data_IF_637975279648
#
_entry.id   IF_637975279648
#
_cell.length_a   1.000
_cell.length_b   1.000
_cell.length_c   1.000
_cell.angle_alpha   90.00
_cell.angle_beta   90.00
_cell.angle_gamma   90.00
#
_symmetry.space_group_name_H-M   'P 1'
#
loop_
_entity.id
_entity.type
_entity.pdbx_description
1 polymer ?
#
# COMPACT_ATOMS: atom_id res chain seq x y z
N UNK A 1 4.83 13.15 0.94
CA UNK A 1 4.29 11.88 0.94
C UNK A 1 2.65 11.44 1.24
N UNK A 2 2.13 10.68 0.45
CA UNK A 2 0.77 10.32 0.66
C UNK A 2 0.72 8.82 1.44
N UNK A 3 -0.10 8.82 2.70
CA UNK A 3 -0.48 7.70 3.43
C UNK A 3 -1.89 7.27 3.36
N UNK A 4 -2.09 5.90 3.63
CA UNK A 4 -3.31 5.04 3.57
C UNK A 4 -3.11 4.36 4.37
N UNK A 5 -4.22 3.41 5.68
CA UNK A 5 -3.83 2.83 6.10
C UNK A 5 -5.42 2.11 6.53
N UNK A 6 -5.99 0.72 6.34
CA UNK A 6 -7.04 0.83 6.39
C UNK A 6 -7.05 -1.08 7.50
N UNK A 7 -7.86 -1.10 8.42
CA UNK A 7 -7.79 -1.83 9.32
C UNK A 7 -9.47 -2.88 9.07
N UNK A 8 -9.81 -4.19 9.02
CA UNK A 8 -10.79 -4.76 8.36
C UNK A 8 -11.51 -4.84 9.38
N UNK A 9 -11.91 -4.11 10.34
CA UNK A 9 -12.94 -4.52 11.32
C UNK A 9 -12.02 -4.54 12.71
N UNK A 10 -12.81 -5.23 13.80
CA UNK A 10 -12.28 -5.22 15.05
C UNK A 10 -11.64 -6.98 14.96
N UNK A 11 -11.04 -6.84 16.06
CA UNK A 11 -10.24 -8.10 16.15
C UNK A 11 -11.53 -9.14 16.62
N UNK A 12 -11.70 -10.33 16.06
CA UNK A 12 -12.76 -11.77 16.48
C UNK A 12 -14.32 -11.05 15.50
N UNK A 13 -14.06 -10.13 14.92
CA UNK A 13 -15.01 -9.95 14.36
C UNK A 13 -15.07 -9.79 12.98
N UNK A 14 -16.36 -10.34 11.90
CA UNK A 14 -16.03 -10.25 10.85
C UNK A 14 -15.93 -9.17 9.88
N UNK A 15 -14.91 -8.88 8.74
CA UNK A 15 -14.61 -7.35 7.90
C UNK A 15 -16.08 -7.18 7.68
N UNK A 16 -16.16 -5.50 7.47
CA UNK A 16 -17.08 -5.00 6.74
C UNK A 16 -16.72 -5.03 5.38
N UNK A 17 -17.86 -4.76 4.20
CA UNK A 17 -17.05 -4.22 3.04
C UNK A 17 -16.43 -2.85 2.82
N UNK A 18 -15.14 -2.99 2.48
CA UNK A 18 -13.83 -1.68 2.65
C UNK A 18 -14.08 -1.63 0.47
N UNK A 19 -14.42 -0.29 0.35
CA UNK A 19 -13.66 0.05 -1.40
C UNK A 19 -13.18 1.06 -1.07
N UNK A 20 -12.00 1.49 -1.49
CA UNK A 20 -11.15 2.47 -1.72
C UNK A 20 -10.92 2.78 -3.53
N UNK A 21 -10.49 4.10 -4.07
CA UNK A 21 -10.02 4.34 -4.94
C UNK A 21 -9.28 5.45 -4.96
N UNK A 22 -7.68 5.30 -4.92
CA UNK A 22 -6.67 6.70 -5.61
C UNK A 22 -6.23 6.56 -6.77
N UNK A 23 -6.26 7.75 -7.66
CA UNK A 23 -5.64 8.24 -8.64
C UNK A 23 -4.95 9.34 -8.22
N UNK A 24 -3.24 9.46 -8.95
CA UNK A 24 -2.30 10.02 -8.41
C UNK A 24 -2.09 10.57 -9.79
N UNK A 25 -1.89 11.74 -9.94
CA UNK A 25 -1.27 12.69 -11.46
C UNK A 25 -0.10 12.95 -11.03
N UNK A 26 0.62 13.49 -11.87
CA UNK A 26 1.54 14.53 -11.62
C UNK A 26 1.72 15.15 -13.29
N UNK A 27 1.85 16.31 -13.70
CA UNK A 27 2.04 17.01 -14.46
C UNK A 27 0.86 16.57 -15.63
N UNK A 28 -0.63 16.59 -15.11
CA UNK A 28 -1.46 16.23 -15.61
C UNK A 28 -1.51 14.86 -16.23
N UNK A 29 -0.90 14.13 -16.25
CA UNK A 29 -0.06 12.42 -16.41
C UNK A 29 -0.42 11.73 -15.17
N UNK A 30 -0.88 10.32 -15.18
CA UNK A 30 -1.87 9.53 -14.35
C UNK A 30 -0.25 9.13 -13.35
N UNK A 31 0.22 8.59 -12.63
CA UNK A 31 1.37 7.82 -11.91
C UNK A 31 0.50 6.61 -11.30
N UNK A 32 -0.73 6.97 -10.48
CA UNK A 32 -1.10 5.89 -10.09
C UNK A 32 -2.74 5.70 -10.29
N UNK A 33 -2.97 4.95 -10.24
CA UNK A 33 -4.34 4.50 -10.47
C UNK A 33 -5.77 3.18 -9.37
N UNK A 34 -4.97 3.15 -8.63
CA UNK A 34 -5.15 1.61 -7.62
C UNK A 34 -7.01 1.61 -7.19
N UNK A 35 -7.58 0.78 -7.36
CA UNK A 35 -8.76 0.41 -6.85
C UNK A 35 -8.70 -0.46 -5.86
N UNK A 36 -9.11 -0.87 -4.66
CA UNK A 36 -8.52 -1.88 -3.51
C UNK A 36 -10.40 -2.29 -2.77
N UNK A 37 -10.75 -3.55 -2.89
CA UNK A 37 -12.19 -3.92 -2.94
C UNK A 37 -12.24 -5.37 -1.85
N UNK A 38 -12.67 -4.99 -0.86
CA UNK A 38 -12.01 -6.12 0.77
C UNK A 38 -13.75 -6.30 1.26
N UNK A 39 -13.80 -7.70 1.83
CA UNK A 39 -15.06 -8.07 2.42
C UNK A 39 -16.15 -8.31 1.63
N UNK A 40 -17.52 -8.13 2.08
CA UNK A 40 -18.22 -8.90 1.81
C UNK A 40 -18.67 -8.14 0.65
N UNK A 41 -18.96 -8.89 -0.64
CA UNK A 41 -19.44 -7.94 -2.02
C UNK A 41 -17.77 -7.47 -2.90
N UNK A 42 -16.87 -7.63 -2.10
CA UNK A 42 -15.81 -8.12 -3.23
C UNK A 42 -15.17 -9.12 -3.91
N UNK A 43 -14.55 -8.98 -4.98
CA UNK A 43 -14.47 -10.19 -6.11
C UNK A 43 -13.95 -11.12 -4.65
N UNK A 44 -14.12 -12.69 -5.03
CA UNK A 44 -13.55 -13.92 -4.76
C UNK A 44 -11.88 -13.73 -4.49
N UNK A 45 -11.60 -14.20 -3.19
CA UNK A 45 -10.36 -14.56 -2.90
C UNK A 45 -9.30 -13.34 -2.46
N UNK A 46 -10.28 -12.75 -2.14
CA UNK A 46 -10.10 -11.09 -1.97
C UNK A 46 -8.94 -11.37 -0.10
N UNK A 47 -9.26 -12.50 0.88
CA UNK A 47 -8.96 -13.10 2.24
C UNK A 47 -7.66 -13.73 1.32
N UNK A 48 -7.47 -14.24 0.56
CA UNK A 48 -6.53 -15.37 -0.23
C UNK A 48 -5.21 -15.04 -0.12
N UNK A 49 -4.32 -16.05 -0.66
CA UNK A 49 -2.74 -15.85 -0.38
C UNK A 49 -2.50 -14.67 -1.86
N UNK A 50 -2.94 -14.66 -2.18
CA UNK A 50 -2.61 -13.48 -4.10
C UNK A 50 -3.26 -11.79 -3.69
N UNK A 51 -3.90 -11.56 -2.35
CA UNK A 51 -4.40 -10.55 -2.16
C UNK A 51 -4.13 -10.13 -0.60
N UNK A 52 -4.96 -10.26 0.41
CA UNK A 52 -4.51 -10.03 2.17
C UNK A 52 -3.74 -11.04 2.53
N UNK A 53 -3.83 -12.42 2.27
CA UNK A 53 -3.27 -13.75 2.55
C UNK A 53 -3.37 -13.68 4.37
N UNK A 54 -4.91 -13.87 4.64
CA UNK A 54 -5.47 -13.43 5.84
C UNK A 54 -4.73 -11.76 6.49
N UNK A 55 -3.97 -11.38 6.33
CA UNK A 55 -3.86 -10.70 7.22
C UNK A 55 -5.25 -9.14 7.22
N UNK A 56 -5.30 -8.63 8.25
CA UNK A 56 -6.43 -7.55 8.57
C UNK A 56 -5.83 -5.98 8.21
N UNK A 57 -4.45 -6.06 8.59
CA UNK A 57 -5.01 -4.38 8.11
C UNK A 57 -3.86 -4.51 6.50
N UNK A 58 -4.20 -3.26 5.49
CA UNK A 58 -3.43 -3.08 4.83
C UNK A 58 -3.15 -1.50 4.69
N UNK A 59 -2.31 -1.28 3.57
CA UNK A 59 -1.64 0.15 3.83
C UNK A 59 -0.74 0.60 2.71
N UNK A 60 -0.67 1.61 2.43
CA UNK A 60 0.48 2.41 1.70
C UNK A 60 0.82 3.68 1.37
N UNK A 61 2.48 3.64 0.70
CA UNK A 61 2.63 5.27 0.87
C UNK A 61 2.99 5.34 -0.73
N UNK A 62 2.41 6.78 -0.98
CA UNK A 62 2.79 7.31 -2.25
C UNK A 62 3.94 8.13 -1.84
N UNK A 63 5.15 8.12 -2.39
CA UNK A 63 6.16 9.12 -2.08
C UNK A 63 6.46 9.42 -3.85
N UNK A 64 6.29 11.09 -3.78
CA UNK A 64 6.64 11.55 -5.09
C UNK A 64 7.87 12.52 -4.74
N UNK A 65 8.58 12.53 -5.71
CA UNK A 65 9.86 13.40 -5.67
C UNK A 65 10.63 13.66 -6.87
N UNK A 66 11.05 14.46 -7.09
CA UNK A 66 11.79 15.16 -8.47
C UNK A 66 12.70 14.51 -8.79
N UNK A 67 13.89 13.82 -7.51
CA UNK A 67 14.81 13.13 -7.76
C UNK A 67 14.50 11.54 -8.41
N UNK A 68 13.35 11.14 -8.22
CA UNK A 68 13.10 9.84 -8.72
C UNK A 68 12.65 9.98 -10.20
N UNK A 69 13.15 11.38 -10.70
CA UNK A 69 12.81 11.59 -12.50
C UNK A 69 14.24 10.68 -12.57
N UNK A 70 15.40 11.28 -12.13
CA UNK A 70 16.74 10.92 -12.70
C UNK A 70 17.13 9.45 -11.87
N UNK A 71 16.98 9.26 -11.13
CA UNK A 71 17.20 8.04 -10.20
C UNK A 71 16.20 7.59 -9.17
N UNK A 72 14.86 6.59 -9.20
CA UNK A 72 14.42 6.28 -8.62
C UNK A 72 14.87 5.11 -8.05
N UNK A 73 14.37 4.65 -6.35
CA UNK A 73 15.26 3.45 -5.91
C UNK A 73 14.45 2.44 -6.63
N UNK A 74 15.26 0.59 -7.02
CA UNK A 74 14.61 -0.04 -7.51
C UNK A 74 13.52 -0.99 -6.64
N UNK A 75 12.84 -1.56 -7.15
CA UNK A 75 11.95 -2.73 -6.39
C UNK A 75 12.64 -3.55 -5.67
N UNK A 76 11.93 -3.11 -4.60
CA UNK A 76 12.53 -4.06 -3.56
C UNK A 76 11.05 -4.74 -2.35
N UNK A 77 11.76 -5.68 -2.18
CA UNK A 77 10.98 -6.76 -1.28
C UNK A 77 10.87 -5.85 -0.07
N UNK A 78 10.58 -5.37 1.12
CA UNK A 78 10.54 -4.97 2.54
C UNK A 78 9.64 -5.61 3.33
N UNK A 79 10.84 -6.63 4.28
CA UNK A 79 10.15 -7.62 5.39
C UNK A 79 9.65 -8.56 4.65
N UNK A 80 8.50 -8.98 5.45
CA UNK A 80 7.63 -10.12 4.84
C UNK A 80 6.55 -10.04 3.70
N UNK A 81 6.21 -9.10 4.40
CA UNK A 81 4.70 -8.89 4.09
C UNK A 81 4.49 -7.09 3.10
N UNK A 82 5.53 -6.20 2.90
CA UNK A 82 5.67 -4.93 2.42
C UNK A 82 6.84 -5.41 1.25
N UNK A 83 6.77 -4.54 0.09
CA UNK A 83 7.49 -4.34 -1.30
C UNK A 83 7.11 -2.68 -1.81
N UNK A 84 8.47 -2.25 -2.28
CA UNK A 84 8.46 -1.05 -2.95
C UNK A 84 8.29 -1.21 -4.32
N UNK A 85 7.74 -0.40 -5.15
CA UNK A 85 7.57 -0.78 -6.62
C UNK A 85 7.74 0.93 -7.00
N UNK A 86 8.70 1.20 -8.69
CA UNK A 86 8.51 2.46 -8.98
C UNK A 86 7.79 2.33 -9.69
N UNK A 87 7.17 3.43 -9.90
CA UNK A 87 6.27 4.45 -10.97
C UNK A 87 6.71 4.53 -11.83
N UNK A 88 5.90 5.07 -12.98
CA UNK A 88 6.15 5.45 -13.93
C UNK A 88 6.50 6.96 -14.07
N UNK A 89 7.26 7.52 -13.42
CA UNK A 89 7.09 8.95 -13.38
C UNK A 89 8.24 8.62 -12.08
N UNK A 90 8.47 10.18 -11.45
CA UNK A 90 9.04 10.92 -10.18
C UNK A 90 8.58 9.90 -9.07
N UNK A 91 8.65 8.74 -8.89
CA UNK A 91 6.97 8.19 -7.26
C UNK A 91 7.79 7.05 -7.79
N UNK A 92 7.32 6.52 -6.25
CA UNK A 92 7.09 4.94 -5.42
C UNK A 92 6.31 4.56 -4.82
N UNK A 93 5.24 3.59 -4.87
CA UNK A 93 4.33 3.05 -4.19
C UNK A 93 5.43 1.77 -3.13
N UNK A 94 5.00 2.57 -1.88
CA UNK A 94 4.87 1.00 -0.82
C UNK A 94 3.70 0.26 -0.71
N UNK A 95 3.36 -0.66 -0.69
CA UNK A 95 2.21 -1.24 -0.16
C UNK A 95 2.57 -2.10 0.72
N UNK A 96 1.94 -2.40 2.05
CA UNK A 96 2.36 -3.51 3.30
C UNK A 96 1.04 -4.03 3.31
N UNK A 97 0.99 -5.04 4.19
CA UNK A 97 -0.02 -5.76 4.67
C UNK A 97 0.59 -6.22 6.13
N UNK A 98 -0.26 -6.18 6.80
CA UNK A 98 -0.28 -6.46 8.47
C UNK A 98 -1.54 -7.35 9.25
N UNK A 99 -1.14 -8.05 10.50
CA UNK A 99 -2.15 -8.50 11.40
C UNK A 99 -2.68 -7.95 12.08
N UNK A 100 -2.53 -6.33 12.26
CA UNK A 100 -2.89 -5.45 13.02
C UNK A 100 -2.63 -4.19 12.75
N UNK A 101 -2.68 -2.57 12.67
CA UNK A 101 -2.71 -1.17 12.29
C UNK A 101 -1.24 -0.92 12.78
N UNK A 102 -1.12 -1.82 14.13
CA UNK A 102 0.55 -0.97 14.98
C UNK A 102 1.14 -1.67 14.33
N UNK A 103 1.58 -2.90 13.71
CA UNK A 103 2.58 -3.72 12.90
C UNK A 103 2.40 -2.79 11.15
N UNK A 104 1.41 -2.49 10.84
CA UNK A 104 1.56 -1.81 9.63
C UNK A 104 1.86 -0.63 9.66
N UNK A 105 1.58 0.00 11.01
CA UNK A 105 2.18 1.96 10.77
C UNK A 105 3.25 1.65 10.93
N UNK A 106 4.66 0.47 11.73
CA UNK A 106 5.27 0.80 11.81
C UNK A 106 6.48 -0.34 10.48
N UNK A 107 5.70 -1.38 9.78
CA UNK A 107 6.12 -1.27 8.90
C UNK A 107 6.74 -0.03 7.49
N UNK A 108 5.50 0.76 7.33
CA UNK A 108 5.55 2.23 6.85
C UNK A 108 6.46 3.03 7.39
N UNK A 109 6.26 3.33 8.72
CA UNK A 109 7.37 4.27 9.00
C UNK A 109 8.84 3.72 8.78
N UNK A 110 9.06 2.25 8.95
CA UNK A 110 10.29 1.90 8.53
C UNK A 110 10.79 2.08 6.97
N UNK A 111 9.73 1.95 6.12
CA UNK A 111 9.83 1.74 4.92
C UNK A 111 10.07 3.36 4.28
N UNK A 112 9.29 4.64 4.88
CA UNK A 112 9.47 5.60 4.53
C UNK A 112 10.87 5.98 5.32
N UNK A 113 11.12 5.79 6.50
CA UNK A 113 12.60 5.97 6.62
C UNK A 113 13.95 5.76 5.51
N UNK A 114 14.13 4.82 4.76
CA UNK A 114 14.61 3.86 3.91
C UNK A 114 14.35 4.77 3.15
N UNK A 115 13.47 5.18 2.56
CA UNK A 115 13.42 6.26 1.23
C UNK A 115 13.75 7.70 1.77
N UNK A 116 14.14 8.26 3.22
CA UNK A 116 14.92 9.34 3.37
C UNK A 116 16.71 9.18 3.85
N UNK A 117 16.79 7.74 3.61
CA UNK A 117 18.35 7.47 3.46
C UNK A 117 18.98 7.48 1.81
#
# INVERSE_FOLDING_TARGET
>A
VYREEQVLGRVGEEPGRLASRLTVRWDGRPLLDQEVTCGPGAPGGWDGPAVLGGYRALGQLVVVRPEFAERAPGPKVLGESAALTPLAGPAVLVSALAPDGLRLRRLLDEALAELDS
#
